data_IF_721976297472
#
_entry.id   IF_721976297472
#
_cell.length_a   1.000
_cell.length_b   1.000
_cell.length_c   1.000
_cell.angle_alpha   90.00
_cell.angle_beta   90.00
_cell.angle_gamma   90.00
#
_symmetry.space_group_name_H-M   'P 1'
#
loop_
_entity.id
_entity.type
_entity.pdbx_description
1 polymer ?
#
# COMPACT_ATOMS: atom_id res chain seq x y z
N UNK A 1 -28.80 -7.88 4.23
CA UNK A 1 -27.99 -8.09 3.37
C UNK A 1 -28.03 -6.55 2.96
N UNK A 2 -26.47 -5.86 3.16
CA UNK A 2 -26.43 -4.86 2.20
C UNK A 2 -26.41 -4.89 0.80
N UNK A 3 -27.34 -3.72 -0.02
CA UNK A 3 -27.72 -3.63 -1.20
C UNK A 3 -25.77 -3.01 -1.89
N UNK A 4 -25.58 -3.75 -3.10
CA UNK A 4 -24.97 -3.49 -3.43
C UNK A 4 -24.71 -2.30 -4.19
N UNK A 5 -24.63 -0.95 -4.37
CA UNK A 5 -25.07 0.29 -5.10
C UNK A 5 -24.78 -0.53 -6.53
N UNK A 6 -25.20 0.51 -7.54
CA UNK A 6 -25.31 0.00 -8.64
C UNK A 6 -24.81 1.11 -9.08
N UNK A 7 -23.40 0.72 -9.68
CA UNK A 7 -22.93 2.22 -10.01
C UNK A 7 -22.69 2.58 -11.28
N UNK A 8 -23.78 4.05 -11.75
CA UNK A 8 -23.78 4.43 -13.42
C UNK A 8 -23.20 4.82 -13.48
N UNK A 9 -22.91 4.13 -15.00
CA UNK A 9 -21.59 4.47 -16.09
C UNK A 9 -21.30 5.95 -15.58
N UNK A 10 -21.87 7.09 -15.71
CA UNK A 10 -21.58 8.85 -15.85
C UNK A 10 -20.45 8.47 -14.48
N UNK A 11 -21.12 8.17 -12.79
CA UNK A 11 -20.17 7.88 -12.14
C UNK A 11 -18.33 7.17 -12.11
N UNK A 12 -18.48 6.30 -13.20
CA UNK A 12 -17.37 5.29 -13.82
C UNK A 12 -16.61 6.39 -14.19
N UNK A 13 -16.94 7.33 -15.00
CA UNK A 13 -16.19 8.07 -15.90
C UNK A 13 -15.49 9.19 -14.75
N UNK A 14 -16.48 9.88 -13.71
CA UNK A 14 -16.24 10.88 -13.04
C UNK A 14 -15.08 10.21 -12.12
N UNK A 15 -15.16 8.50 -11.40
CA UNK A 15 -14.27 8.24 -10.72
C UNK A 15 -12.48 8.05 -11.48
N UNK A 16 -13.07 7.54 -12.60
CA UNK A 16 -11.37 7.64 -14.06
C UNK A 16 -10.56 8.60 -13.32
N UNK A 17 -11.35 9.96 -13.71
CA UNK A 17 -10.70 11.06 -13.71
C UNK A 17 -10.30 11.66 -12.20
N UNK A 18 -10.95 11.28 -11.02
CA UNK A 18 -10.56 11.48 -9.89
C UNK A 18 -9.38 11.10 -9.28
N UNK A 19 -9.51 9.47 -9.90
CA UNK A 19 -8.44 8.77 -9.24
C UNK A 19 -7.10 8.80 -10.28
N UNK A 20 -7.06 9.79 -11.07
CA UNK A 20 -6.02 10.33 -12.58
C UNK A 20 -5.08 10.40 -11.51
N UNK A 21 -3.96 9.82 -11.83
CA UNK A 21 -2.64 9.99 -10.87
C UNK A 21 -2.88 9.23 -9.67
N UNK A 22 -3.87 8.65 -9.23
CA UNK A 22 -3.50 7.93 -8.01
C UNK A 22 -3.05 5.95 -8.48
N UNK A 23 -1.33 6.29 -8.08
CA UNK A 23 -0.69 4.89 -8.06
C UNK A 23 -1.13 3.52 -7.54
N UNK A 24 -1.79 4.50 -6.29
CA UNK A 24 -2.22 3.23 -5.54
C UNK A 24 -3.79 2.24 -5.83
N UNK A 25 -5.16 3.44 -6.99
CA UNK A 25 -5.80 3.05 -7.16
C UNK A 25 -6.06 2.39 -8.38
N UNK A 26 -6.23 1.22 -8.31
CA UNK A 26 -6.07 -0.07 -9.54
C UNK A 26 -7.71 0.68 -10.83
N UNK A 27 -8.33 1.09 -10.08
CA UNK A 27 -9.66 0.62 -10.58
C UNK A 27 -10.11 -0.27 -11.07
N UNK A 28 -10.80 -0.16 -11.39
CA UNK A 28 -11.82 -1.64 -12.08
C UNK A 28 -11.06 -2.73 -12.65
N UNK A 29 -10.17 -2.00 -13.35
CA UNK A 29 -9.18 -2.27 -14.45
C UNK A 29 -8.05 -3.03 -13.57
N UNK A 30 -7.47 -2.44 -12.45
CA UNK A 30 -6.82 -3.63 -11.82
C UNK A 30 -7.61 -4.70 -11.29
N UNK A 31 -8.45 -5.14 -11.87
CA UNK A 31 -8.98 -6.43 -12.37
C UNK A 31 -8.09 -7.00 -12.71
N UNK A 32 -6.67 -7.37 -12.46
CA UNK A 32 -5.95 -8.48 -12.30
C UNK A 32 -7.08 -9.75 -11.94
N UNK A 33 -7.23 -10.35 -12.52
CA UNK A 33 -8.59 -11.63 -12.67
C UNK A 33 -7.74 -11.98 -11.93
N UNK A 34 -7.70 -12.56 -10.26
CA UNK A 34 -7.06 -12.95 -9.34
C UNK A 34 -7.88 -14.39 -9.44
N UNK A 35 -7.09 -15.33 -9.61
CA UNK A 35 -7.33 -16.74 -8.82
C UNK A 35 -7.73 -17.05 -7.80
N UNK A 36 -8.75 -16.58 -7.09
CA UNK A 36 -9.11 -16.89 -5.64
C UNK A 36 -9.03 -17.92 -5.12
N UNK A 37 -8.02 -18.24 -4.26
CA UNK A 37 -7.45 -19.78 -3.77
C UNK A 37 -7.54 -19.67 -2.08
N UNK A 38 -8.71 -20.68 -1.81
CA UNK A 38 -8.42 -21.13 -0.22
C UNK A 38 -7.92 -22.30 -0.06
N UNK A 39 -8.07 -23.12 -1.57
CA UNK A 39 -7.96 -24.71 -1.60
C UNK A 39 -6.73 -24.58 -2.89
N UNK A 40 -5.69 -25.40 -2.39
CA UNK A 40 -4.70 -25.87 -3.98
C UNK A 40 -5.43 -26.59 -4.97
N UNK A 41 -5.68 -26.04 -6.19
CA UNK A 41 -6.54 -26.97 -7.10
C UNK A 41 -5.48 -26.75 -8.37
N UNK A 42 -5.81 -27.09 -9.23
CA UNK A 42 -5.22 -27.11 -10.77
C UNK A 42 -4.73 -25.49 -11.52
N UNK A 43 -5.82 -24.32 -11.37
CA UNK A 43 -6.02 -22.57 -11.62
C UNK A 43 -4.83 -22.36 -10.69
N UNK A 44 -3.98 -23.32 -9.52
CA UNK A 44 -3.26 -22.39 -9.01
C UNK A 44 -2.06 -22.32 -9.77
N UNK A 45 -1.49 -23.76 -10.54
CA UNK A 45 -0.26 -23.93 -11.08
C UNK A 45 -0.20 -22.68 -12.38
N UNK A 46 -1.63 -22.77 -12.65
CA UNK A 46 -1.51 -21.64 -14.29
C UNK A 46 -1.64 -20.11 -14.28
N UNK A 47 -1.62 -19.95 -12.70
CA UNK A 47 -2.26 -18.50 -12.18
C UNK A 47 -0.88 -17.49 -12.61
N UNK A 48 -1.29 -16.36 -12.91
CA UNK A 48 -0.13 -15.23 -13.49
C UNK A 48 -0.46 -14.37 -11.63
N UNK A 49 -1.76 -14.12 -11.01
CA UNK A 49 -2.01 -13.07 -10.40
C UNK A 49 -3.35 -14.27 -9.14
N UNK A 50 -2.67 -14.08 -8.35
CA UNK A 50 -3.17 -15.44 -7.33
C UNK A 50 -3.77 -14.60 -5.95
N UNK A 51 -4.68 -14.74 -5.72
CA UNK A 51 -5.06 -13.92 -4.31
C UNK A 51 -5.06 -15.60 -3.26
N UNK A 52 -4.84 -15.16 -2.12
CA UNK A 52 -4.90 -16.39 -0.69
C UNK A 52 -5.64 -15.75 0.14
N UNK A 53 -6.55 -16.61 0.15
CA UNK A 53 -7.36 -16.25 1.45
C UNK A 53 -7.70 -17.37 2.34
N UNK A 54 -7.34 -17.18 3.63
CA UNK A 54 -7.11 -18.17 4.51
C UNK A 54 -7.97 -17.56 5.96
N UNK A 55 -8.67 -16.89 5.96
CA UNK A 55 -9.53 -16.32 6.67
C UNK A 55 -10.34 -17.03 7.72
N UNK A 56 -10.68 -17.30 8.83
CA UNK A 56 -11.37 -18.48 9.63
C UNK A 56 -12.68 -18.22 9.02
N UNK A 57 -12.95 -16.70 9.10
CA UNK A 57 -14.43 -16.38 8.79
C UNK A 57 -15.07 -16.95 7.28
N UNK A 58 -14.19 -17.03 6.51
CA UNK A 58 -14.16 -17.82 4.97
C UNK A 58 -14.45 -19.49 5.06
N UNK A 59 -14.13 -19.60 6.13
CA UNK A 59 -14.15 -21.45 6.33
C UNK A 59 -15.63 -21.61 6.49
N UNK A 60 -16.23 -22.98 6.00
CA UNK A 60 -17.34 -23.79 6.29
C UNK A 60 -17.07 -23.84 8.12
N UNK A 61 -18.10 -24.25 8.54
CA UNK A 61 -17.69 -24.15 10.34
C UNK A 61 -17.29 -25.67 10.78
N UNK A 62 -17.50 -26.72 9.94
CA UNK A 62 -16.88 -28.03 9.50
C UNK A 62 -15.12 -27.52 8.98
N UNK A 63 -14.73 -26.78 8.86
CA UNK A 63 -13.79 -26.82 8.98
C UNK A 63 -12.90 -26.51 9.80
N UNK A 64 -12.17 -27.57 10.61
CA UNK A 64 -11.21 -27.47 11.61
C UNK A 64 -10.34 -26.33 12.18
N UNK A 65 -9.68 -26.02 13.08
CA UNK A 65 -8.23 -25.43 13.16
C UNK A 65 -7.32 -26.33 12.86
N UNK A 66 -7.16 -27.87 13.11
CA UNK A 66 -6.19 -28.34 12.45
C UNK A 66 -5.99 -28.35 10.67
N UNK A 67 -7.29 -28.66 9.97
CA UNK A 67 -7.58 -28.91 8.92
C UNK A 67 -6.60 -27.22 8.01
N UNK A 68 -7.47 -26.36 8.53
CA UNK A 68 -6.79 -24.60 8.00
C UNK A 68 -5.03 -24.69 8.32
N UNK A 69 -4.52 -25.20 9.53
CA UNK A 69 -3.00 -25.31 9.61
C UNK A 69 -2.73 -26.27 8.59
N UNK A 70 -3.07 -27.21 8.40
CA UNK A 70 -2.46 -27.87 7.42
C UNK A 70 -2.82 -27.56 6.24
N UNK A 71 -3.84 -26.83 5.40
CA UNK A 71 -3.62 -25.94 4.25
C UNK A 71 -2.78 -25.30 4.71
N UNK A 72 -2.73 -23.98 5.46
CA UNK A 72 -1.88 -23.35 5.01
C UNK A 72 -0.13 -23.73 5.22
N UNK A 73 -0.22 -24.88 6.01
CA UNK A 73 1.94 -25.96 5.49
C UNK A 73 1.60 -26.21 4.40
N UNK A 74 0.54 -26.37 3.95
CA UNK A 74 0.72 -26.76 2.38
C UNK A 74 1.23 -25.74 1.32
N UNK A 75 0.52 -24.49 1.27
CA UNK A 75 0.90 -23.53 1.15
C UNK A 75 1.97 -23.17 0.75
N UNK A 76 2.67 -23.26 2.38
CA UNK A 76 3.74 -22.60 2.61
C UNK A 76 4.94 -23.38 1.67
N UNK A 77 4.82 -25.12 1.77
CA UNK A 77 5.73 -25.73 0.92
C UNK A 77 5.32 -25.46 -0.93
N UNK A 78 4.19 -25.19 -1.31
CA UNK A 78 3.77 -24.96 -2.84
C UNK A 78 4.72 -23.36 -3.26
N UNK A 79 4.60 -22.16 -2.16
CA UNK A 79 4.23 -21.38 -2.55
C UNK A 79 6.15 -20.96 -3.49
N UNK A 80 7.18 -21.92 -3.07
CA UNK A 80 8.49 -21.18 -3.48
C UNK A 80 8.53 -22.15 -5.33
N UNK A 81 7.37 -22.88 -5.35
CA UNK A 81 7.19 -23.43 -6.98
C UNK A 81 6.11 -23.17 -7.75
N UNK A 82 5.60 -22.05 -7.46
CA UNK A 82 4.78 -21.16 -8.20
C UNK A 82 5.34 -19.75 -8.86
N UNK A 83 6.02 -20.94 -10.11
CA UNK A 83 7.32 -19.78 -10.89
C UNK A 83 6.18 -18.64 -12.05
N UNK A 84 5.44 -18.98 -12.27
CA UNK A 84 4.11 -18.02 -12.71
C UNK A 84 4.00 -17.11 -12.20
N UNK A 85 3.79 -17.27 -11.44
CA UNK A 85 2.99 -15.94 -10.40
C UNK A 85 3.80 -14.73 -10.43
N UNK A 86 3.51 -13.67 -10.83
CA UNK A 86 4.06 -12.05 -10.51
C UNK A 86 3.30 -11.79 -9.90
N UNK A 87 2.11 -11.57 -9.26
CA UNK A 87 1.22 -10.90 -8.60
C UNK A 87 0.42 -11.66 -7.78
N UNK A 88 1.02 -11.45 -6.29
CA UNK A 88 0.47 -12.02 -5.44
C UNK A 88 -0.43 -11.45 -3.89
N UNK A 89 -1.21 -11.66 -4.38
CA UNK A 89 -2.08 -11.06 -2.32
C UNK A 89 -2.98 -11.91 -1.56
N UNK A 90 -2.20 -11.78 -0.33
CA UNK A 90 -2.35 -12.28 1.33
C UNK A 90 -3.62 -11.88 2.07
N UNK A 91 -5.27 -12.50 2.09
CA UNK A 91 -5.96 -11.52 2.44
C UNK A 91 -6.53 -12.21 4.12
N UNK A 92 -5.16 -13.27 4.54
CA UNK A 92 -5.64 -13.29 5.69
C UNK A 92 -4.14 -13.41 6.62
N UNK A 93 -4.07 -13.38 8.33
CA UNK A 93 -2.90 -13.05 8.81
C UNK A 93 -1.98 -13.73 8.82
N UNK A 94 -0.98 -13.41 7.75
CA UNK A 94 0.56 -13.79 7.45
C UNK A 94 1.25 -14.05 8.87
N UNK A 95 1.94 -15.22 9.00
CA UNK A 95 2.63 -15.44 9.84
C UNK A 95 4.68 -15.42 9.39
N UNK A 96 5.97 -15.43 9.84
CA UNK A 96 6.65 -15.19 9.69
C UNK A 96 7.16 -16.37 8.91
N UNK A 97 6.43 -17.87 9.13
CA UNK A 97 7.19 -18.79 8.00
C UNK A 97 6.25 -18.87 6.90
N UNK A 98 5.34 -18.26 6.83
CA UNK A 98 4.58 -18.22 5.57
C UNK A 98 5.15 -16.97 5.05
N UNK A 99 5.64 -15.55 5.16
CA UNK A 99 6.09 -14.88 4.84
C UNK A 99 7.49 -15.01 4.09
N UNK A 100 8.39 -15.92 4.64
CA UNK A 100 9.16 -16.85 4.00
C UNK A 100 9.01 -17.64 3.21
N UNK A 101 8.12 -18.50 3.11
CA UNK A 101 8.08 -19.01 1.32
C UNK A 101 7.58 -17.78 0.79
N UNK A 102 6.78 -17.02 1.13
CA UNK A 102 6.43 -16.00 -0.28
C UNK A 102 8.00 -15.16 -0.83
N UNK A 103 8.44 -14.92 0.27
CA UNK A 103 9.88 -14.26 -0.28
C UNK A 103 10.98 -15.30 -1.04
N UNK A 104 10.56 -16.23 -1.20
CA UNK A 104 11.09 -17.41 -2.25
C UNK A 104 10.90 -17.57 -3.48
N UNK A 105 9.80 -17.19 -4.13
CA UNK A 105 9.07 -16.93 -5.30
C UNK A 105 9.92 -15.82 -6.03
N UNK A 106 10.61 -15.50 -6.59
CA UNK A 106 11.53 -15.32 -7.28
C UNK A 106 11.06 -14.26 -8.86
N UNK A 107 9.76 -14.73 -8.92
CA UNK A 107 9.62 -13.78 -9.96
C UNK A 107 8.04 -12.79 -9.58
N UNK A 108 7.43 -12.65 -8.48
CA UNK A 108 6.89 -11.91 -8.04
C UNK A 108 7.52 -10.16 -8.20
N UNK A 109 6.38 -9.76 -8.39
CA UNK A 109 6.37 -8.34 -9.14
C UNK A 109 6.02 -7.34 -8.12
N UNK A 110 4.39 -7.88 -8.28
CA UNK A 110 3.78 -6.82 -7.21
C UNK A 110 3.47 -8.32 -5.64
N UNK A 111 3.47 -7.82 -4.88
CA UNK A 111 2.75 -8.11 -3.35
C UNK A 111 1.98 -7.72 -2.73
N UNK A 112 0.95 -8.16 -1.71
CA UNK A 112 0.17 -7.43 -1.19
C UNK A 112 -0.21 -8.07 0.26
N UNK A 113 0.11 -7.34 0.95
CA UNK A 113 -0.56 -8.37 2.81
C UNK A 113 -1.61 -7.75 3.25
N UNK A 114 -2.68 -7.86 3.65
CA UNK A 114 -4.01 -7.29 4.14
C UNK A 114 -3.57 -7.08 5.81
N UNK A 115 -2.78 -8.12 6.10
CA UNK A 115 -2.42 -8.25 7.84
C UNK A 115 -1.34 -9.24 8.37
N UNK A 116 -0.14 -9.18 9.03
CA UNK A 116 1.05 -9.45 9.87
C UNK A 116 1.68 -10.17 10.93
N UNK A 117 2.11 -10.44 11.18
CA UNK A 117 2.88 -11.21 12.74
C UNK A 117 3.85 -11.41 12.27
N UNK A 118 4.35 -10.77 10.97
CA UNK A 118 5.92 -10.70 11.14
C UNK A 118 6.68 -9.68 11.89
N UNK A 119 7.77 -10.20 12.34
CA UNK A 119 8.74 -9.25 13.21
C UNK A 119 9.95 -9.22 12.00
N UNK A 120 10.26 -10.05 11.84
CA UNK A 120 11.34 -10.00 10.62
C UNK A 120 11.24 -10.05 8.85
N UNK A 121 11.86 -8.51 8.67
CA UNK A 121 11.46 -8.68 6.94
C UNK A 121 12.60 -8.77 5.87
N UNK A 122 13.88 -9.48 6.69
CA UNK A 122 15.15 -9.39 5.77
C UNK A 122 14.86 -9.96 5.15
N UNK A 123 14.48 -11.37 4.53
CA UNK A 123 13.93 -12.58 3.63
C UNK A 123 13.61 -11.94 2.08
N UNK A 124 12.54 -10.27 2.55
CA UNK A 124 12.15 -10.15 1.24
C UNK A 124 13.14 -9.11 0.02
N UNK A 125 14.47 -9.23 0.73
CA UNK A 125 15.68 -9.10 -0.23
C UNK A 125 15.97 -10.05 -1.15
N UNK A 126 15.30 -11.04 -1.11
CA UNK A 126 15.11 -12.01 -2.19
C UNK A 126 14.30 -11.57 -3.28
N UNK A 127 13.69 -10.65 -3.48
CA UNK A 127 12.39 -10.18 -4.43
C UNK A 127 12.73 -9.30 -5.00
N UNK A 128 14.38 -9.92 -5.75
CA UNK A 128 14.03 -8.42 -6.46
C UNK A 128 13.67 -7.89 -8.29
N UNK A 129 12.30 -8.51 -8.07
CA UNK A 129 11.56 -8.37 -9.40
C UNK A 129 10.78 -7.25 -8.93
N UNK A 130 10.60 -7.32 -7.57
CA UNK A 130 9.49 -6.80 -6.98
C UNK A 130 9.31 -5.21 -7.22
N UNK A 131 7.83 -4.29 -8.06
CA UNK A 131 7.63 -3.46 -8.37
C UNK A 131 6.75 -2.39 -7.39
N UNK A 132 6.10 -3.09 -6.62
CA UNK A 132 5.02 -3.11 -5.74
C UNK A 132 4.98 -3.85 -4.48
N UNK A 133 4.54 -3.18 -3.59
CA UNK A 133 4.75 -3.41 -2.25
C UNK A 133 3.36 -2.99 -1.52
N UNK A 134 2.81 -3.83 -1.27
CA UNK A 134 1.62 -3.29 -0.26
C UNK A 134 1.35 -3.74 1.01
N UNK A 135 2.08 -3.30 2.20
CA UNK A 135 1.66 -3.76 3.33
C UNK A 135 0.49 -3.24 4.17
N UNK A 136 -0.21 -4.12 4.64
CA UNK A 136 -1.06 -3.21 5.78
C UNK A 136 -1.16 -3.96 6.73
N UNK A 137 -0.96 -3.39 8.12
CA UNK A 137 -1.47 -4.22 9.53
C UNK A 137 -0.41 -5.14 9.80
N UNK A 138 1.11 -4.77 9.78
CA UNK A 138 2.57 -5.46 10.46
C UNK A 138 2.42 -5.04 11.77
N UNK A 139 1.97 -5.96 12.43
CA UNK A 139 1.41 -5.44 13.77
C UNK A 139 2.72 -5.86 14.73
N UNK A 140 4.07 -6.62 14.50
CA UNK A 140 5.34 -6.80 15.28
C UNK A 140 6.21 -6.05 14.77
N UNK A 141 6.23 -5.40 13.43
CA UNK A 141 7.31 -4.86 12.59
C UNK A 141 8.17 -4.02 13.38
N UNK A 142 8.78 -3.71 13.71
CA UNK A 142 9.94 -2.59 14.14
C UNK A 142 10.81 -1.77 12.93
N UNK A 143 11.17 -2.89 12.74
CA UNK A 143 12.25 -1.87 11.78
C UNK A 143 12.05 -2.55 10.27
N UNK A 144 12.35 -1.64 9.24
CA UNK A 144 11.53 -1.21 8.32
C UNK A 144 13.00 -1.37 6.49
N UNK A 145 13.75 -1.23 7.49
CA UNK A 145 15.05 -0.85 6.43
C UNK A 145 15.00 -2.41 5.65
N UNK A 146 15.01 -3.60 5.92
CA UNK A 146 15.08 -3.98 4.63
C UNK A 146 14.71 -4.56 3.87
N UNK A 147 13.42 -3.13 3.38
CA UNK A 147 13.22 -2.80 2.26
C UNK A 147 14.11 -2.23 1.10
N UNK A 148 14.82 -1.56 1.85
CA UNK A 148 16.19 -0.98 0.54
C UNK A 148 17.01 -2.02 -0.50
N UNK A 149 17.14 -3.44 0.09
CA UNK A 149 17.40 -3.97 -1.01
C UNK A 149 16.42 -4.51 -2.59
N UNK A 150 15.22 -3.72 -1.97
CA UNK A 150 14.10 -3.84 -3.22
C UNK A 150 14.56 -2.88 -4.17
N UNK A 151 16.06 -3.05 -5.23
CA UNK A 151 16.20 -1.86 -6.17
C UNK A 151 15.07 -1.44 -7.26
N UNK A 152 14.42 -2.24 -7.67
CA UNK A 152 13.44 -2.60 -8.72
C UNK A 152 11.60 -2.02 -8.50
N UNK A 153 12.09 -1.26 -6.90
CA UNK A 153 10.31 -0.89 -5.97
C UNK A 153 10.33 0.72 -6.48
N UNK A 154 9.19 0.64 -7.48
CA UNK A 154 8.61 2.02 -7.87
C UNK A 154 7.44 2.30 -6.65
N UNK A 155 6.61 1.54 -6.27
CA UNK A 155 5.22 1.49 -5.19
C UNK A 155 5.24 1.14 -4.11
N UNK A 156 5.26 1.62 -2.95
CA UNK A 156 5.40 1.23 -1.83
C UNK A 156 4.42 1.65 -1.14
N UNK A 157 3.17 1.19 -0.38
CA UNK A 157 2.48 1.70 -0.02
C UNK A 157 2.47 0.35 1.91
N UNK A 158 2.63 1.21 3.27
CA UNK A 158 2.84 0.75 4.34
C UNK A 158 1.75 1.34 5.06
N UNK A 159 0.45 0.95 5.35
CA UNK A 159 -0.63 0.98 6.67
C UNK A 159 -1.07 0.45 7.63
N UNK A 160 -0.78 0.99 8.56
CA UNK A 160 -1.48 0.42 10.10
C UNK A 160 0.02 0.19 10.50
N UNK A 161 0.96 0.17 10.39
CA UNK A 161 2.30 -0.59 11.15
C UNK A 161 2.83 0.47 11.90
N UNK A 162 1.96 0.57 13.08
CA UNK A 162 2.12 1.21 14.13
C UNK A 162 3.83 1.29 14.92
N UNK A 163 3.93 0.16 14.90
CA UNK A 163 5.45 -0.46 15.55
C UNK A 163 6.45 -0.45 15.48
N UNK A 164 7.03 0.48 13.70
CA UNK A 164 7.95 0.83 13.10
C UNK A 164 7.98 2.10 13.28
N UNK A 165 9.60 1.97 13.51
CA UNK A 165 10.39 3.54 14.16
C UNK A 165 11.36 3.82 13.29
N UNK A 166 11.67 3.58 12.18
CA UNK A 166 12.23 4.10 11.03
C UNK A 166 11.79 4.57 9.63
N UNK A 167 10.50 4.94 9.90
CA UNK A 167 10.09 5.28 8.34
C UNK A 167 11.28 6.23 7.90
N UNK A 168 12.24 7.31 8.57
CA UNK A 168 12.99 7.93 7.53
C UNK A 168 14.09 7.00 6.96
N UNK A 169 14.56 5.75 6.69
CA UNK A 169 15.07 5.07 5.83
C UNK A 169 14.41 5.30 4.54
N UNK A 170 13.23 4.96 4.53
CA UNK A 170 12.52 5.18 3.46
C UNK A 170 13.10 6.42 2.43
N UNK A 171 13.63 7.36 2.79
CA UNK A 171 14.17 8.62 1.87
C UNK A 171 15.31 8.26 1.50
N UNK A 172 15.90 7.01 1.24
CA UNK A 172 17.26 6.55 0.57
C UNK A 172 16.62 5.66 -0.53
N UNK A 173 15.07 5.65 -0.41
CA UNK A 173 14.82 4.70 -1.71
C UNK A 173 14.05 5.68 -3.31
N UNK A 174 15.47 5.87 -3.90
CA UNK A 174 15.14 6.89 -4.88
C UNK A 174 14.35 6.61 -6.18
N UNK A 175 14.03 5.53 -5.96
CA UNK A 175 13.39 4.83 -7.38
C UNK A 175 12.15 4.93 -7.43
N UNK A 176 11.71 5.25 -6.40
CA UNK A 176 10.04 4.99 -5.68
C UNK A 176 9.50 7.00 -6.59
N UNK A 177 8.18 6.14 -7.17
CA UNK A 177 6.88 6.69 -8.01
C UNK A 177 6.27 7.38 -7.40
N UNK A 178 5.92 6.32 -6.62
CA UNK A 178 4.79 6.12 -5.64
C UNK A 178 5.13 6.13 -3.70
N UNK A 179 4.58 6.76 -2.77
CA UNK A 179 4.49 6.41 -1.38
C UNK A 179 3.51 6.33 -0.49
N UNK A 180 2.97 5.55 0.38
CA UNK A 180 1.66 5.80 0.94
C UNK A 180 2.74 5.15 2.36
N UNK A 181 1.84 6.15 3.40
CA UNK A 181 2.08 5.79 4.34
C UNK A 181 0.96 6.66 5.27
N UNK A 182 0.01 5.74 6.14
CA UNK A 182 -0.95 6.17 6.72
C UNK A 182 -1.55 5.22 7.77
N UNK A 183 -2.23 5.33 8.44
CA UNK A 183 -3.27 5.22 9.73
C UNK A 183 -4.02 4.01 9.28
N UNK A 184 -5.32 3.84 9.85
CA UNK A 184 -6.12 2.91 9.70
C UNK A 184 -7.42 3.55 9.32
N UNK A 185 -8.35 3.18 8.24
CA UNK A 185 -9.73 4.12 8.12
C UNK A 185 -10.76 3.63 8.86
N UNK A 186 -10.27 2.39 9.74
CA UNK A 186 -11.56 1.75 10.63
C UNK A 186 -10.74 2.10 11.71
N UNK A 187 -10.02 2.45 12.36
CA UNK A 187 -9.62 2.97 13.76
C UNK A 187 -8.74 4.56 13.29
N UNK A 188 -9.80 5.23 14.30
CA UNK A 188 -9.17 6.87 13.95
C UNK A 188 -8.07 6.54 14.62
N UNK A 189 -6.63 6.20 14.37
CA UNK A 189 -5.06 6.11 14.42
C UNK A 189 -4.19 6.60 13.77
N UNK A 190 -3.51 7.58 13.83
CA UNK A 190 -3.24 8.37 12.73
C UNK A 190 -1.24 7.94 12.69
N UNK A 191 -0.66 7.64 12.10
CA UNK A 191 0.58 7.07 11.75
C UNK A 191 1.36 8.20 12.08
N UNK A 192 2.66 8.00 13.29
CA UNK A 192 3.21 9.30 12.91
C UNK A 192 4.61 9.26 12.72
N UNK A 193 4.83 9.65 11.73
CA UNK A 193 6.30 10.18 11.53
C UNK A 193 7.25 11.30 12.04
N UNK A 194 8.04 10.86 12.03
CA UNK A 194 9.43 11.90 13.28
C UNK A 194 9.35 12.99 12.15
N UNK A 195 9.90 12.98 10.67
CA UNK A 195 10.18 14.34 10.21
C UNK A 195 9.62 13.35 8.58
N UNK A 196 9.70 14.71 7.41
CA UNK A 196 9.66 14.31 6.08
C UNK A 196 10.82 14.93 5.78
N UNK A 197 11.54 15.65 6.41
CA UNK A 197 12.95 15.82 5.89
C UNK A 197 13.99 14.48 5.13
N UNK A 198 14.10 13.58 5.79
CA UNK A 198 14.92 12.38 5.16
C UNK A 198 13.94 12.14 3.54
N UNK A 199 12.77 12.37 3.26
CA UNK A 199 12.23 12.40 1.76
C UNK A 199 12.74 13.28 0.58
N UNK A 200 13.67 14.01 1.22
CA UNK A 200 13.82 15.34 0.25
C UNK A 200 14.93 14.77 -1.21
N UNK A 201 14.98 13.43 -0.98
CA UNK A 201 15.58 12.66 -2.41
C UNK A 201 15.11 11.88 -2.98
N UNK A 202 13.54 12.19 -2.57
CA UNK A 202 12.60 11.56 -3.85
C UNK A 202 12.40 11.89 -5.10
N UNK A 203 13.51 12.06 -5.55
CA UNK A 203 13.42 13.18 -6.87
C UNK A 203 12.06 12.79 -8.29
N UNK A 204 11.91 11.45 -7.87
CA UNK A 204 11.22 10.39 -8.67
C UNK A 204 9.62 10.51 -8.65
N UNK A 205 9.33 10.85 -7.08
CA UNK A 205 8.24 10.46 -6.60
C UNK A 205 7.22 11.62 -7.04
N UNK A 206 5.74 10.47 -7.73
CA UNK A 206 4.70 11.53 -8.43
C UNK A 206 3.53 11.53 -7.39
N UNK A 207 3.34 10.51 -6.70
CA UNK A 207 2.54 10.40 -5.93
C UNK A 207 2.94 10.21 -4.31
N UNK A 208 2.80 10.88 -3.67
CA UNK A 208 2.81 11.06 -2.33
C UNK A 208 1.49 11.28 -1.55
N UNK A 209 1.25 10.25 -0.53
CA UNK A 209 -0.35 9.47 0.12
C UNK A 209 0.19 9.86 1.62
N UNK A 210 -0.25 10.86 2.68
CA UNK A 210 0.12 10.73 4.07
C UNK A 210 -1.43 11.01 4.42
N UNK A 211 -2.54 10.63 3.96
CA UNK A 211 -3.31 10.08 4.62
C UNK A 211 -3.76 9.21 6.06
N UNK A 212 -4.06 9.88 7.26
CA UNK A 212 -4.43 9.31 8.27
C UNK A 212 -2.63 9.23 8.84
N UNK A 213 -1.92 10.12 8.81
CA UNK A 213 0.01 9.96 9.26
C UNK A 213 -0.51 12.15 9.35
N UNK A 214 0.48 12.03 10.62
CA UNK A 214 0.66 13.44 11.49
C UNK A 214 2.57 13.46 11.37
N UNK A 215 3.25 14.18 10.87
CA UNK A 215 4.43 14.31 10.59
C UNK A 215 4.80 15.20 12.19
N UNK A 216 5.64 14.63 13.05
CA UNK A 216 6.07 15.17 14.29
C UNK A 216 6.43 16.50 14.20
N UNK A 217 7.33 17.26 13.43
CA UNK A 217 8.39 17.86 13.16
C UNK A 217 7.67 19.27 12.51
N UNK A 218 6.43 18.73 11.98
CA UNK A 218 5.44 19.56 10.67
C UNK A 218 6.66 19.96 9.59
N UNK A 219 7.44 19.15 9.46
CA UNK A 219 8.54 19.16 8.23
C UNK A 219 8.18 18.97 6.66
N UNK A 220 6.29 19.87 6.39
CA UNK A 220 6.31 19.77 5.73
C UNK A 220 6.84 20.96 3.99
N UNK A 221 7.20 21.78 4.19
CA UNK A 221 8.47 22.67 3.33
C UNK A 221 8.82 21.39 2.14
N UNK A 222 9.69 20.01 3.07
CA UNK A 222 10.20 19.14 2.47
C UNK A 222 9.47 18.81 1.05
N UNK A 223 7.92 19.15 0.73
CA UNK A 223 7.30 18.69 -0.36
C UNK A 223 7.63 19.44 -1.34
N UNK A 224 8.38 21.13 -1.20
CA UNK A 224 9.06 21.66 -2.25
C UNK A 224 9.98 20.87 -2.63
N UNK A 225 10.85 20.02 -2.13
CA UNK A 225 11.94 19.69 -2.84
C UNK A 225 11.62 18.68 -3.89
N UNK A 226 10.33 17.91 -3.64
CA UNK A 226 9.87 17.52 -4.53
C UNK A 226 9.09 17.83 -5.94
N UNK A 227 10.36 17.73 -6.56
CA UNK A 227 9.84 18.13 -7.99
C UNK A 227 9.14 17.62 -9.06
N UNK A 228 8.85 16.41 -8.88
CA UNK A 228 8.13 15.10 -9.53
C UNK A 228 6.44 15.27 -9.06
N UNK A 229 6.61 15.36 -7.79
CA UNK A 229 5.14 15.50 -7.11
C UNK A 229 4.02 15.94 -8.31
N UNK A 230 3.03 14.80 -8.14
CA UNK A 230 1.88 15.31 -9.10
C UNK A 230 0.68 15.06 -8.14
N UNK A 231 0.54 14.37 -7.45
CA UNK A 231 -0.30 14.13 -6.71
C UNK A 231 0.41 13.78 -5.08
N UNK A 232 -0.37 14.61 -4.23
CA UNK A 232 -0.46 14.41 -2.84
C UNK A 232 -2.16 14.52 -1.97
N UNK A 233 -2.07 13.10 -1.12
CA UNK A 233 -2.92 13.14 -0.51
C UNK A 233 -2.38 13.24 0.97
N UNK A 234 -3.13 13.82 1.62
CA UNK A 234 -2.87 14.54 3.18
C UNK A 234 -3.80 14.40 4.23
N UNK A 235 -3.50 14.63 5.67
CA UNK A 235 -4.63 14.78 6.76
C UNK A 235 -4.54 16.62 6.57
N UNK A 236 -5.10 16.94 7.26
CA UNK A 236 -5.79 18.65 7.49
C UNK A 236 -4.95 19.32 8.00
N UNK A 237 -3.95 18.58 8.96
CA UNK A 237 -2.86 19.03 9.55
C UNK A 237 -1.52 19.89 9.44
N UNK A 238 -1.96 20.48 7.71
CA UNK A 238 -0.38 21.68 6.93
C UNK A 238 -0.27 22.80 7.45
N UNK A 239 0.01 23.50 8.37
CA UNK A 239 -0.02 24.85 8.73
C UNK A 239 -0.61 26.06 7.48
N UNK A 240 -1.13 26.97 7.55
CA UNK A 240 -1.48 27.65 6.42
C UNK A 240 -0.30 27.89 5.67
N UNK A 241 0.77 28.94 6.22
CA UNK A 241 2.10 29.29 5.39
C UNK A 241 2.45 28.43 4.39
N UNK A 242 2.69 26.98 5.01
CA UNK A 242 3.39 26.52 4.30
C UNK A 242 2.40 25.71 2.82
N UNK A 243 0.94 25.43 3.50
CA UNK A 243 -0.08 25.77 2.18
C UNK A 243 0.39 25.99 1.22
N UNK A 244 0.16 27.37 1.68
CA UNK A 244 0.18 28.82 0.58
C UNK A 244 1.90 28.65 -0.43
N UNK A 245 2.81 28.17 0.51
CA UNK A 245 4.31 27.65 -0.20
C UNK A 245 4.12 26.90 -1.44
N UNK A 246 3.93 25.25 -0.77
CA UNK A 246 3.49 24.32 -1.82
C UNK A 246 2.38 24.79 -2.97
N UNK A 247 1.12 25.14 -2.69
CA UNK A 247 0.94 25.93 -3.32
C UNK A 247 1.23 26.85 -4.84
N UNK A 248 1.79 27.76 -4.47
CA UNK A 248 2.37 28.64 -5.27
C UNK A 248 3.70 27.94 -6.21
N UNK A 249 4.48 27.64 -5.35
CA UNK A 249 5.98 26.89 -6.10
C UNK A 249 6.03 25.38 -6.64
N UNK A 250 5.14 24.53 -5.94
CA UNK A 250 4.92 23.19 -6.77
C UNK A 250 4.01 23.06 -8.12
N UNK A 251 4.27 23.59 -8.91
CA UNK A 251 3.77 23.37 -10.48
C UNK A 251 3.01 22.27 -10.50
N UNK A 252 4.07 21.06 -10.87
CA UNK A 252 3.11 20.25 -11.15
C UNK A 252 2.22 19.46 -10.28
N UNK A 253 1.78 19.72 -8.97
CA UNK A 253 1.19 19.38 -7.98
C UNK A 253 -0.26 19.59 -8.89
N UNK A 254 -1.31 18.95 -8.94
CA UNK A 254 -2.74 19.12 -10.03
C UNK A 254 -3.55 18.04 -9.66
N UNK A 255 -3.02 16.99 -8.36
CA UNK A 255 -4.02 16.26 -7.97
C UNK A 255 -3.96 15.89 -6.56
N UNK A 256 -5.02 15.00 -5.72
CA UNK A 256 -5.06 14.65 -4.19
C UNK A 256 -5.42 15.71 -4.03
N UNK A 257 -6.06 15.20 -2.42
CA UNK A 257 -6.57 16.06 -1.24
C UNK A 257 -6.35 17.57 -1.15
N UNK A 258 -4.82 17.50 -1.34
CA UNK A 258 -4.21 18.92 -0.97
C UNK A 258 -4.66 19.83 -1.71
N UNK A 259 -5.06 19.85 -2.88
CA UNK A 259 -5.37 20.13 -4.55
C UNK A 259 -6.93 20.97 -4.40
N UNK A 260 -7.56 19.48 -4.37
CA UNK A 260 -9.36 19.45 -4.33
C UNK A 260 -9.69 19.97 -3.07
N UNK A 261 -9.13 19.98 -1.63
CA UNK A 261 -9.88 20.72 -0.81
C UNK A 261 -9.36 22.19 -0.33
N UNK A 262 -10.68 23.03 0.06
CA UNK A 262 -10.37 24.18 0.81
C UNK A 262 -9.94 23.97 2.19
N UNK A 263 -9.10 24.59 2.17
CA UNK A 263 -8.90 24.00 4.24
C UNK A 263 -8.87 25.56 4.96
N UNK A 264 -9.52 26.43 4.31
CA UNK A 264 -9.49 27.52 5.06
C UNK A 264 -11.21 27.56 5.16
N UNK A 265 -11.91 27.25 4.14
CA UNK A 265 -13.35 26.89 4.10
C UNK A 265 -13.85 25.76 4.68
N UNK A 266 -13.21 24.61 4.99
CA UNK A 266 -13.38 23.30 5.52
C UNK A 266 -14.44 22.61 4.21
N UNK A 267 -14.06 22.56 3.13
CA UNK A 267 -14.59 21.72 1.93
C UNK A 267 -14.09 21.47 1.13
N UNK A 268 -14.34 20.69 0.12
CA UNK A 268 -14.06 20.13 -1.35
C UNK A 268 -14.35 21.20 -2.37
N UNK A 269 -13.62 21.69 -3.20
CA UNK A 269 -13.98 22.72 -3.92
C UNK A 269 -14.96 22.02 -5.00
N UNK A 270 -15.83 23.22 -5.59
CA UNK A 270 -17.14 22.69 -6.61
C UNK A 270 -16.60 21.39 -7.56
N UNK A 271 -17.05 20.37 -7.95
CA UNK A 271 -17.20 19.38 -8.54
C UNK A 271 -15.93 17.92 -8.01
N UNK A 272 -15.28 18.25 -6.74
CA UNK A 272 -14.76 17.47 -5.69
C UNK A 272 -15.09 17.02 -5.20
N UNK A 273 -14.94 15.83 -4.53
CA UNK A 273 -15.17 14.74 -3.55
C UNK A 273 -14.13 14.03 -2.98
N UNK A 274 -14.00 13.23 -2.13
CA UNK A 274 -13.52 11.85 -1.16
C UNK A 274 -13.27 10.95 -2.28
#
# INVERSE_FOLDING_TARGET
MPTYLQFDNNNSKRMKDRYKLNLFYSGKESAHKYVDAQEINGNVFTAKTLRINLLAMDFPVEVTLKQRKALEENWINLLPRLDLVTTLSCRHRVNQTFFEAICKMKNLEHLHFLTSTVEDISSISKLQKLRRLEMESFSRLVDISPILALKSLELLSVESSFKVENYDVLGQMTTLVGLRLGGNNFSPKNLRLKSLKPFKNLKHLKHLDLSLSSVIDFSYETILDLDSLERFDTSILIPKPIRQLIKVNNKKLTAGFFVDYDFDNNAFYEGKEW
#
